data_IF_477884311878
#
_entry.id   IF_477884311878
#
_cell.length_a   1.000
_cell.length_b   1.000
_cell.length_c   1.000
_cell.angle_alpha   90.00
_cell.angle_beta   90.00
_cell.angle_gamma   90.00
#
_symmetry.space_group_name_H-M   'P 1'
#
loop_
_entity.id
_entity.type
_entity.pdbx_description
1 polymer ?
#
# COMPACT_ATOMS: atom_id res chain seq x y z
N UNK A 1 32.22 -19.84 -44.78
CA UNK A 1 31.39 -18.78 -44.76
C UNK A 1 30.32 -19.56 -44.11
N UNK A 2 29.52 -19.99 -43.65
CA UNK A 2 28.33 -20.45 -43.10
C UNK A 2 28.48 -20.63 -41.73
N UNK A 3 29.73 -21.11 -40.97
CA UNK A 3 30.35 -21.27 -39.55
C UNK A 3 29.89 -19.94 -38.88
N UNK A 4 29.92 -18.74 -39.94
CA UNK A 4 30.03 -17.72 -38.89
C UNK A 4 28.12 -16.91 -38.66
N UNK A 5 27.71 -17.10 -39.92
CA UNK A 5 26.11 -17.20 -39.70
C UNK A 5 25.48 -17.75 -38.83
N UNK A 6 25.82 -19.24 -38.33
CA UNK A 6 25.44 -20.10 -37.23
C UNK A 6 25.51 -19.16 -35.94
N UNK A 7 26.98 -19.06 -35.54
CA UNK A 7 27.19 -18.00 -34.28
C UNK A 7 25.93 -16.81 -34.44
N UNK A 8 26.00 -16.08 -35.27
CA UNK A 8 25.33 -14.88 -35.59
C UNK A 8 23.64 -15.26 -34.58
N UNK A 9 23.51 -16.37 -35.55
CA UNK A 9 21.75 -16.85 -34.94
C UNK A 9 21.27 -17.01 -33.75
N UNK A 10 21.99 -18.15 -33.33
CA UNK A 10 22.66 -18.39 -31.56
C UNK A 10 22.66 -17.11 -31.01
N UNK A 11 23.25 -15.84 -30.98
CA UNK A 11 23.52 -14.84 -30.67
C UNK A 11 22.57 -13.95 -30.25
N UNK A 12 21.71 -14.60 -31.16
CA UNK A 12 20.36 -13.52 -31.76
C UNK A 12 19.48 -14.31 -30.96
N UNK A 13 19.08 -15.64 -31.36
CA UNK A 13 18.09 -16.12 -29.98
C UNK A 13 18.47 -15.85 -28.42
N UNK A 14 19.90 -16.34 -28.24
CA UNK A 14 20.10 -15.56 -26.52
C UNK A 14 20.16 -14.77 -25.93
N UNK A 15 20.07 -13.50 -27.08
CA UNK A 15 19.86 -12.38 -26.89
C UNK A 15 18.03 -11.87 -26.68
N UNK A 16 17.29 -12.47 -27.68
CA UNK A 16 16.06 -12.67 -27.56
C UNK A 16 15.45 -13.16 -26.44
N UNK A 17 15.75 -14.19 -26.04
CA UNK A 17 14.80 -15.84 -25.40
C UNK A 17 15.59 -14.73 -23.76
N UNK A 18 16.29 -13.95 -23.52
CA UNK A 18 16.42 -13.71 -22.06
C UNK A 18 15.23 -12.07 -21.89
N UNK A 19 15.01 -11.77 -22.98
CA UNK A 19 14.16 -10.50 -23.04
C UNK A 19 12.82 -11.37 -22.68
N UNK A 20 12.21 -11.60 -23.31
CA UNK A 20 10.76 -12.73 -22.90
C UNK A 20 10.67 -13.42 -21.78
N UNK A 21 11.21 -13.86 -20.87
CA UNK A 21 10.80 -14.52 -19.67
C UNK A 21 10.80 -13.19 -18.92
N UNK A 22 10.78 -12.08 -18.72
CA UNK A 22 10.20 -11.20 -17.69
C UNK A 22 9.17 -10.98 -18.05
N UNK A 23 8.01 -10.60 -17.11
CA UNK A 23 6.68 -9.62 -17.70
C UNK A 23 4.79 -10.67 -18.16
N UNK A 24 5.76 -11.72 -17.16
CA UNK A 24 3.70 -12.00 -17.04
C UNK A 24 3.52 -13.23 -15.93
N UNK A 25 4.12 -12.85 -15.20
CA UNK A 25 3.39 -12.91 -13.30
C UNK A 25 2.84 -11.60 -13.35
N UNK A 26 1.60 -11.41 -13.31
CA UNK A 26 1.01 -11.00 -13.13
C UNK A 26 0.63 -10.65 -11.51
N UNK A 27 1.76 -9.68 -10.89
CA UNK A 27 1.79 -9.58 -9.39
C UNK A 27 0.64 -9.74 -8.49
N UNK A 28 0.40 -10.92 -8.40
CA UNK A 28 -0.96 -11.27 -7.55
C UNK A 28 -0.96 -10.05 -6.38
N UNK A 29 -1.87 -8.94 -6.85
CA UNK A 29 -1.82 -7.96 -6.26
C UNK A 29 -2.19 -8.35 -4.71
N UNK A 30 -1.49 -8.42 -3.83
CA UNK A 30 -0.88 -8.62 -2.57
C UNK A 30 -2.28 -7.84 -1.42
N UNK A 31 -3.41 -8.66 -1.35
CA UNK A 31 -4.66 -8.07 -0.67
C UNK A 31 -3.96 -7.74 0.68
N UNK A 32 -4.14 -6.23 1.27
CA UNK A 32 -3.71 -5.92 2.01
C UNK A 32 -5.32 -5.64 3.17
N UNK A 33 -4.83 -4.88 4.59
CA UNK A 33 -5.87 -4.66 5.10
C UNK A 33 -5.87 -3.53 5.99
N UNK A 34 -6.61 -2.25 6.21
CA UNK A 34 -6.72 -1.54 7.19
C UNK A 34 -7.51 -1.68 8.32
N UNK A 35 -7.74 -1.19 9.67
CA UNK A 35 -8.34 -1.07 10.75
C UNK A 35 -7.86 0.38 10.75
N UNK A 36 -8.85 0.82 11.89
CA UNK A 36 -9.18 2.06 12.43
C UNK A 36 -8.60 1.96 14.48
N UNK A 37 -7.86 3.10 14.93
CA UNK A 37 -7.69 3.63 16.05
C UNK A 37 -8.34 3.77 17.03
N UNK A 38 -8.65 2.78 18.25
CA UNK A 38 -9.37 3.49 19.54
C UNK A 38 -9.31 4.75 20.00
N UNK A 39 -10.46 5.11 20.42
CA UNK A 39 -10.19 6.55 20.99
C UNK A 39 -9.69 7.02 22.08
N UNK A 40 -9.08 5.45 23.15
CA UNK A 40 -8.11 5.87 23.85
C UNK A 40 -6.75 6.79 23.39
N UNK A 41 -6.38 6.74 22.10
CA UNK A 41 -5.10 6.88 21.69
C UNK A 41 -5.47 8.62 21.33
N UNK A 42 -6.60 9.72 21.34
CA UNK A 42 -7.13 10.49 21.15
C UNK A 42 -6.13 11.57 21.98
N UNK A 43 -5.87 12.53 21.25
CA UNK A 43 -4.74 13.23 22.39
C UNK A 43 -3.34 12.63 22.36
N UNK A 44 -2.84 11.55 21.91
CA UNK A 44 -1.18 11.17 22.58
C UNK A 44 -0.61 11.78 21.49
N UNK A 45 0.44 11.62 21.72
CA UNK A 45 1.63 12.27 20.77
C UNK A 45 1.64 10.81 19.24
N UNK A 46 1.74 11.04 18.25
CA UNK A 46 2.16 9.83 17.22
C UNK A 46 3.81 9.93 17.22
N UNK A 47 4.26 9.19 16.35
CA UNK A 47 5.65 8.53 15.73
C UNK A 47 6.29 9.80 15.22
N UNK A 48 5.35 10.34 14.37
CA UNK A 48 5.85 11.64 13.88
C UNK A 48 5.98 13.13 15.12
N UNK A 49 5.10 12.71 15.80
CA UNK A 49 5.56 13.68 16.96
C UNK A 49 4.34 14.93 16.93
N UNK A 50 2.86 14.48 16.01
CA UNK A 50 2.06 15.40 16.08
C UNK A 50 1.16 15.11 17.24
N UNK A 51 0.26 15.58 17.30
CA UNK A 51 -0.83 15.16 18.34
C UNK A 51 -1.99 14.19 17.93
N UNK A 52 -2.05 13.30 18.43
CA UNK A 52 -2.66 12.22 17.29
C UNK A 52 -4.92 12.46 17.75
N UNK A 53 -5.55 12.64 16.43
CA UNK A 53 -6.98 13.31 16.56
C UNK A 53 -7.71 12.33 15.38
N UNK A 54 -8.54 12.05 16.55
CA UNK A 54 -9.25 10.84 15.26
C UNK A 54 -10.54 11.47 14.38
N UNK A 55 -10.42 12.87 14.45
CA UNK A 55 -11.26 13.15 13.48
C UNK A 55 -10.70 13.65 12.04
N UNK A 56 -9.47 13.99 11.83
CA UNK A 56 -7.97 14.13 11.37
C UNK A 56 -8.41 12.98 10.02
N UNK A 57 -7.85 12.93 8.84
CA UNK A 57 -7.62 11.95 7.99
C UNK A 57 -6.41 11.34 7.92
N UNK A 58 -5.80 10.76 9.05
CA UNK A 58 -4.31 10.35 8.92
C UNK A 58 -4.32 8.76 9.32
N UNK A 59 -3.12 7.88 9.03
CA UNK A 59 -3.09 6.79 9.27
C UNK A 59 -1.54 6.42 9.87
N UNK A 60 -1.44 5.12 10.31
CA UNK A 60 -0.21 4.67 10.69
C UNK A 60 0.27 3.43 9.55
N UNK A 61 1.29 4.00 9.32
CA UNK A 61 2.55 2.84 8.14
C UNK A 61 3.43 2.57 8.45
N UNK A 62 4.65 1.54 8.50
CA UNK A 62 5.67 0.78 9.09
C UNK A 62 6.91 1.61 8.39
N UNK A 63 6.53 1.78 6.81
CA UNK A 63 7.99 2.30 6.62
C UNK A 63 7.63 3.97 5.09
N UNK A 64 6.32 3.60 4.87
CA UNK A 64 5.96 5.48 4.46
C UNK A 64 6.66 6.56 5.05
N UNK A 65 6.97 7.33 4.51
CA UNK A 65 7.29 8.63 5.44
C UNK A 65 6.73 9.67 5.50
N UNK A 66 6.98 10.08 6.61
CA UNK A 66 5.82 10.96 7.12
C UNK A 66 5.34 11.87 6.53
N UNK A 67 4.20 12.58 6.85
CA UNK A 67 3.65 13.55 5.63
C UNK A 67 3.26 12.99 4.11
N UNK A 68 3.45 12.16 4.12
CA UNK A 68 2.73 11.54 2.93
C UNK A 68 1.67 11.50 2.82
N UNK A 69 1.47 12.02 1.56
CA UNK A 69 -0.39 11.49 0.73
C UNK A 69 -0.53 10.42 0.56
N UNK A 70 -1.44 9.69 0.73
CA UNK A 70 -1.90 8.42 0.29
C UNK A 70 -3.48 7.73 0.52
N UNK A 71 -3.24 7.62 -1.06
CA UNK A 71 -5.01 7.37 -1.15
C UNK A 71 -5.06 5.89 -1.14
N UNK A 72 -6.32 5.59 -0.39
CA UNK A 72 -6.61 4.55 0.38
C UNK A 72 -8.15 3.96 -0.39
N UNK A 73 -7.90 3.05 -0.88
CA UNK A 73 -9.34 2.14 -1.73
C UNK A 73 -9.89 1.16 -1.10
N UNK A 74 -10.88 1.22 -0.39
CA UNK A 74 -11.84 -0.04 0.23
C UNK A 74 -12.15 -0.94 -1.09
N UNK A 75 -11.49 -2.54 -1.18
CA UNK A 75 -11.81 -3.44 -2.17
C UNK A 75 -13.56 -3.78 -2.27
N UNK A 76 -13.51 -3.78 -0.71
CA UNK A 76 -15.62 -4.27 -0.99
C UNK A 76 -16.43 -3.29 -1.23
N UNK A 77 -16.19 -2.09 -1.71
CA UNK A 77 -16.85 -1.11 -2.33
C UNK A 77 -16.51 -0.01 -3.09
N UNK A 78 -15.13 -0.26 -3.13
CA UNK A 78 -14.79 0.83 -4.14
C UNK A 78 -14.38 2.58 -3.69
N UNK A 79 -14.77 2.81 -2.78
CA UNK A 79 -15.14 4.02 -1.83
C UNK A 79 -13.68 4.14 -1.69
N UNK A 80 -13.21 5.50 -1.60
CA UNK A 80 -11.67 6.06 -1.08
C UNK A 80 -11.40 7.46 -0.65
N UNK A 81 -10.72 7.28 0.16
CA UNK A 81 -9.91 8.19 1.14
C UNK A 81 -8.70 8.77 0.76
N UNK A 82 -8.62 9.82 0.74
CA UNK A 82 -6.61 10.38 1.18
C UNK A 82 -5.74 10.69 2.85
N UNK A 83 -5.34 9.44 2.85
CA UNK A 83 -4.94 9.89 4.16
C UNK A 83 -3.47 10.61 4.70
N UNK A 84 -3.13 10.84 5.36
CA UNK A 84 -1.55 11.80 5.53
C UNK A 84 -1.00 10.40 7.05
N UNK A 85 0.44 10.00 6.34
CA UNK A 85 1.03 9.00 7.05
C UNK A 85 1.68 10.08 8.81
N UNK A 86 1.38 9.61 9.71
CA UNK A 86 1.61 10.32 11.00
C UNK A 86 2.11 9.75 11.84
N UNK A 87 2.04 8.17 12.04
CA UNK A 87 2.04 7.55 12.78
C UNK A 87 2.94 6.31 12.08
N UNK A 88 3.26 5.15 13.50
CA UNK A 88 4.53 3.89 12.75
C UNK A 88 3.46 2.97 13.54
N UNK A 89 3.77 1.43 12.60
CA UNK A 89 2.56 0.25 12.70
C UNK A 89 1.88 0.01 11.25
N UNK A 90 1.45 -0.52 11.73
CA UNK A 90 0.91 -1.97 12.50
C UNK A 90 1.90 -3.02 12.61
N UNK A 91 2.69 -3.24 13.97
CA UNK A 91 2.79 -3.71 14.08
C UNK A 91 3.74 -5.43 14.16
N UNK A 92 2.22 -6.09 14.63
CA UNK A 92 1.64 -7.21 14.92
C UNK A 92 0.71 -7.95 14.12
N UNK A 93 0.13 -7.64 12.27
CA UNK A 93 -0.82 -8.07 11.63
C UNK A 93 -0.66 -8.34 10.78
N UNK A 94 -1.35 -8.41 9.30
CA UNK A 94 -1.20 -8.74 8.27
C UNK A 94 -1.92 -7.44 8.20
N UNK A 95 -2.76 -6.55 8.27
CA UNK A 95 -2.64 -5.26 8.24
C UNK A 95 -1.43 -4.39 7.63
N UNK A 96 -1.54 -3.14 6.87
CA UNK A 96 -0.95 -2.52 6.04
C UNK A 96 -0.91 -0.67 6.88
N UNK A 97 -1.99 -0.65 7.16
CA UNK A 97 -2.63 0.74 8.01
C UNK A 97 -3.52 -0.07 9.22
N UNK A 98 -3.16 1.60 10.05
CA UNK A 98 -4.29 1.81 11.23
C UNK A 98 -4.66 3.17 11.14
N UNK A 99 -5.62 3.24 10.22
CA UNK A 99 -6.41 4.92 10.45
C UNK A 99 -7.31 5.27 11.36
N UNK A 100 -7.21 7.07 11.20
CA UNK A 100 -7.83 7.40 12.18
C UNK A 100 -9.65 7.01 12.01
N UNK A 101 -10.23 6.90 12.83
CA UNK A 101 -12.01 6.38 12.48
C UNK A 101 -12.59 7.98 11.49
N UNK A 102 -12.42 9.12 11.47
CA UNK A 102 -12.66 9.61 10.43
C UNK A 102 -12.71 9.31 8.93
N UNK A 103 -11.01 8.87 8.69
CA UNK A 103 -10.48 8.48 7.28
C UNK A 103 -11.08 7.16 7.30
N UNK A 104 -11.52 5.73 8.39
CA UNK A 104 -12.30 4.69 8.11
C UNK A 104 -13.54 5.10 7.76
N UNK A 105 -14.03 5.80 8.40
CA UNK A 105 -15.87 6.10 7.66
C UNK A 105 -16.37 6.54 7.10
N UNK A 106 -15.03 7.27 5.98
CA UNK A 106 -15.29 8.06 5.11
C UNK A 106 -15.74 6.70 3.82
N UNK A 107 -14.79 5.28 3.73
CA UNK A 107 -15.07 4.13 3.12
C UNK A 107 -15.26 3.76 3.76
N UNK A 108 -15.81 3.02 5.04
CA UNK A 108 -15.91 1.66 5.47
C UNK A 108 -16.90 1.63 6.51
N UNK A 109 -17.51 0.59 7.15
CA UNK A 109 -18.15 0.74 7.85
C UNK A 109 -17.73 0.49 9.64
N UNK A 110 -17.66 0.90 10.67
CA UNK A 110 -16.97 1.13 12.03
C UNK A 110 -16.96 -0.20 12.15
N UNK A 111 -18.22 -1.27 11.97
CA UNK A 111 -18.41 -2.32 12.79
C UNK A 111 -17.81 -3.69 12.02
N UNK A 112 -17.20 -3.94 11.15
CA UNK A 112 -16.33 -4.77 10.40
C UNK A 112 -15.11 -4.58 11.43
N UNK A 113 -14.42 -3.52 11.98
CA UNK A 113 -13.16 -3.29 12.40
C UNK A 113 -12.10 -3.38 11.91
N UNK A 114 -11.97 -3.84 10.63
CA UNK A 114 -11.09 -4.06 9.44
C UNK A 114 -11.55 -4.11 8.19
N UNK A 115 -11.24 -3.73 7.04
CA UNK A 115 -11.43 -4.08 5.71
C UNK A 115 -10.65 -4.40 4.60
N UNK A 116 -10.78 -5.28 3.28
CA UNK A 116 -9.36 -5.00 2.31
C UNK A 116 -9.07 -3.69 1.70
N UNK A 117 -8.06 -3.51 1.37
CA UNK A 117 -7.48 -2.37 0.87
C UNK A 117 -6.66 -2.39 -0.02
N UNK A 118 -6.75 -1.76 -1.04
CA UNK A 118 -5.63 -1.45 -1.82
C UNK A 118 -5.16 0.17 -1.09
N UNK A 119 -3.69 0.61 -1.65
CA UNK A 119 -3.16 1.94 -1.21
C UNK A 119 -1.97 2.48 -1.76
N UNK A 120 -2.05 3.56 -2.47
CA UNK A 120 -0.63 4.01 -3.44
C UNK A 120 -0.36 5.75 -2.86
N UNK A 121 0.52 5.76 -2.96
CA UNK A 121 1.40 7.15 -2.66
C UNK A 121 0.64 8.46 -3.89
N UNK A 122 -0.24 9.46 -3.24
CA UNK A 122 -0.01 9.80 -4.00
C UNK A 122 1.15 11.27 -4.81
N UNK A 123 0.80 11.43 -5.75
CA UNK A 123 1.94 12.52 -6.12
C UNK A 123 2.27 13.63 -6.43
#
# INVERSE_FOLDING_TARGET
MMKRFILVIIMMISTFGIYSFKYDAAEAKKTSYASYYHDKFNGRKTASGDVFDNSKLTAAHRTIPFGTEVKVTNLNNGKEVIVVINDRGPFHSSRALDMSKAAFDEIGDMDHGTIPVEFEIVD
#
